data_IF_876774331777
#
_entry.id   IF_876774331777
#
_cell.length_a   1.000
_cell.length_b   1.000
_cell.length_c   1.000
_cell.angle_alpha   90.00
_cell.angle_beta   90.00
_cell.angle_gamma   90.00
#
_symmetry.space_group_name_H-M   'P 1'
#
loop_
_entity.id
_entity.type
_entity.pdbx_description
1 polymer ?
#
# COMPACT_ATOMS: atom_id res chain seq x y z
N UNK A 1 16.24 3.29 6.25
CA UNK A 1 17.04 2.19 5.63
C UNK A 1 16.50 0.88 4.39
N UNK A 2 15.73 0.12 5.04
CA UNK A 2 15.27 -0.78 4.38
C UNK A 2 14.18 -1.12 2.85
N UNK A 3 13.36 0.68 2.84
CA UNK A 3 12.28 0.66 2.09
C UNK A 3 13.17 1.02 0.53
N UNK A 4 14.93 1.27 0.40
CA UNK A 4 15.52 1.40 -0.58
C UNK A 4 15.97 -0.12 -0.99
N UNK A 5 15.68 -0.82 -0.35
CA UNK A 5 16.68 -2.21 -0.22
C UNK A 5 15.26 -3.49 -1.03
N UNK A 6 14.27 -2.98 -0.33
CA UNK A 6 12.97 -4.22 -0.72
C UNK A 6 12.39 -4.13 -2.14
N UNK A 7 12.95 -2.43 -2.73
CA UNK A 7 12.27 -2.02 -4.23
C UNK A 7 13.37 -2.02 -5.26
N UNK A 8 14.68 -2.48 -5.03
CA UNK A 8 16.16 -2.38 -5.94
C UNK A 8 16.75 -3.56 -5.99
N UNK A 9 15.48 -4.77 -5.41
CA UNK A 9 16.39 -6.07 -6.53
C UNK A 9 17.48 -6.61 -5.19
N UNK A 10 18.04 -5.74 -4.65
CA UNK A 10 19.28 -5.60 -3.97
C UNK A 10 19.43 -6.80 -2.66
N UNK A 11 17.94 -7.43 -2.57
CA UNK A 11 17.92 -8.52 -1.29
C UNK A 11 17.12 -9.86 -2.13
N UNK A 12 17.78 -10.95 -2.60
CA UNK A 12 17.21 -11.93 -2.44
C UNK A 12 15.78 -12.24 -1.89
N UNK A 13 14.97 -12.82 -3.36
CA UNK A 13 13.19 -12.42 -3.47
C UNK A 13 12.21 -13.61 -2.33
N UNK A 14 13.42 -14.42 -1.52
CA UNK A 14 13.24 -15.85 -1.43
C UNK A 14 12.81 -15.51 0.56
N UNK A 15 13.12 -14.72 1.04
CA UNK A 15 13.14 -14.47 2.09
C UNK A 15 12.54 -13.66 3.15
N UNK A 16 11.74 -13.16 2.41
CA UNK A 16 10.24 -12.17 3.18
C UNK A 16 8.70 -12.81 3.00
N UNK A 17 8.23 -13.09 3.88
CA UNK A 17 6.70 -13.23 4.26
C UNK A 17 6.80 -11.48 4.54
N UNK A 18 6.14 -11.22 3.00
CA UNK A 18 5.90 -9.71 2.78
C UNK A 18 4.09 -10.18 3.44
N UNK A 19 3.84 -9.18 4.72
CA UNK A 19 2.40 -9.09 4.79
C UNK A 19 2.15 -8.14 3.34
N UNK A 20 1.21 -8.62 2.11
CA UNK A 20 0.93 -8.03 1.43
C UNK A 20 -1.18 -7.45 1.44
N UNK A 21 -1.14 -6.36 1.58
CA UNK A 21 -2.65 -5.96 1.46
C UNK A 21 -2.83 -5.95 -0.05
N UNK A 22 -4.24 -6.74 -0.30
CA UNK A 22 -4.62 -6.49 -1.61
C UNK A 22 -5.81 -5.36 -1.24
N UNK A 23 -5.46 -4.23 -2.06
CA UNK A 23 -6.03 -2.90 -2.27
C UNK A 23 -6.85 -2.57 -3.43
N UNK A 24 -7.32 -1.49 -4.06
CA UNK A 24 -8.16 -1.61 -5.00
C UNK A 24 -6.57 -0.61 -6.46
N UNK A 25 -5.85 -0.35 -5.30
CA UNK A 25 -4.76 0.11 -5.90
C UNK A 25 -3.52 -1.00 -6.72
N UNK A 26 -3.71 -2.53 -5.65
CA UNK A 26 -2.88 -3.42 -6.07
C UNK A 26 -3.09 -4.41 -5.08
N UNK A 27 -1.67 -5.26 -5.16
CA UNK A 27 -0.94 -6.03 -4.16
C UNK A 27 0.07 -4.64 -3.32
N UNK A 28 -0.25 -4.18 -2.56
CA UNK A 28 0.81 -3.22 -1.55
C UNK A 28 1.21 -4.15 -0.68
N UNK A 29 3.14 -4.29 -0.65
CA UNK A 29 3.67 -4.85 -0.01
C UNK A 29 3.70 -3.75 1.24
N UNK A 30 3.60 -4.33 2.71
CA UNK A 30 3.49 -3.78 4.05
C UNK A 30 5.07 -3.36 4.26
N UNK A 31 5.41 -2.41 4.48
CA UNK A 31 6.92 -2.18 5.39
C UNK A 31 6.75 -1.37 6.56
N UNK A 32 7.82 -1.10 7.12
CA UNK A 32 7.44 -0.32 8.20
C UNK A 32 7.46 1.42 7.85
N UNK A 33 6.37 1.63 8.81
CA UNK A 33 6.38 2.62 8.39
C UNK A 33 5.46 3.22 6.98
N UNK A 34 4.67 2.32 6.77
CA UNK A 34 3.81 1.99 5.36
C UNK A 34 1.98 2.30 5.77
N UNK A 35 1.87 2.11 7.17
CA UNK A 35 0.67 2.88 7.94
C UNK A 35 1.09 4.05 8.34
N UNK A 36 0.25 4.90 7.31
CA UNK A 36 0.66 6.64 7.88
C UNK A 36 0.00 7.30 8.66
N UNK A 37 -1.56 6.79 8.15
CA UNK A 37 -2.91 7.45 9.29
C UNK A 37 -3.90 5.86 9.76
N UNK A 38 -4.92 6.18 10.74
CA UNK A 38 -6.27 6.02 10.98
C UNK A 38 -6.84 6.89 11.44
N UNK A 39 -8.36 5.89 10.82
CA UNK A 39 -9.71 6.94 10.95
C UNK A 39 -10.53 6.39 11.81
N UNK A 40 -11.36 7.10 12.29
CA UNK A 40 -12.71 6.48 13.08
C UNK A 40 -13.43 5.36 12.77
N UNK A 41 -13.06 4.73 11.56
CA UNK A 41 -14.08 3.89 10.92
C UNK A 41 -13.41 2.70 10.92
N UNK A 42 -11.71 2.22 11.43
CA UNK A 42 -11.14 1.30 11.58
C UNK A 42 -10.85 1.32 10.04
N UNK A 43 -10.37 2.51 9.76
CA UNK A 43 -9.70 2.58 8.19
C UNK A 43 -8.33 2.90 8.14
N UNK A 44 -7.28 2.09 7.85
CA UNK A 44 -5.86 2.85 8.05
C UNK A 44 -5.43 3.18 6.47
N UNK A 45 -4.59 3.98 6.65
CA UNK A 45 -3.99 4.70 5.08
C UNK A 45 -2.91 4.12 5.21
N UNK A 46 -2.60 3.23 4.03
CA UNK A 46 -1.12 2.81 3.46
C UNK A 46 -0.66 3.97 2.72
N UNK A 47 1.20 4.15 2.65
CA UNK A 47 1.73 4.63 1.82
C UNK A 47 2.44 3.55 1.19
N UNK A 48 2.10 3.69 -0.29
CA UNK A 48 2.74 2.44 -0.98
C UNK A 48 3.98 2.65 -1.73
N UNK A 49 4.39 2.21 -2.94
CA UNK A 49 5.64 2.75 -3.64
C UNK A 49 5.38 2.94 -5.04
N UNK A 50 3.90 2.95 -5.35
CA UNK A 50 3.47 2.92 -6.38
C UNK A 50 3.37 4.79 -6.95
N UNK A 51 3.88 4.84 -7.94
CA UNK A 51 3.99 6.19 -8.50
C UNK A 51 2.76 6.26 -9.44
N UNK A 52 2.07 7.54 -9.56
CA UNK A 52 0.74 7.57 -10.15
C UNK A 52 0.58 7.62 -11.88
N UNK A 53 2.12 8.26 -12.20
CA UNK A 53 2.32 8.52 -13.25
C UNK A 53 2.66 7.21 -14.24
N UNK A 54 3.46 6.44 -13.14
CA UNK A 54 4.34 5.02 -13.52
C UNK A 54 2.88 4.65 -13.91
N UNK A 55 1.98 3.98 -13.08
CA UNK A 55 0.51 3.56 -12.99
C UNK A 55 -0.41 4.25 -14.53
N UNK A 56 -0.25 5.58 -15.10
CA UNK A 56 -1.28 6.07 -16.05
C UNK A 56 -0.07 5.49 -16.98
N UNK A 57 1.38 5.27 -16.74
CA UNK A 57 1.79 4.82 -18.27
C UNK A 57 1.47 3.54 -18.60
N UNK A 58 1.42 2.73 -17.42
CA UNK A 58 1.36 1.06 -18.07
C UNK A 58 -0.11 0.87 -18.32
N UNK A 59 -1.56 1.60 -18.13
CA UNK A 59 -2.68 1.20 -18.10
C UNK A 59 -3.03 2.71 -18.69
N UNK A 60 -2.85 3.00 -20.07
CA UNK A 60 -3.44 4.22 -20.16
C UNK A 60 -4.85 4.18 -20.53
N UNK A 61 -5.66 4.87 -19.39
CA UNK A 61 -6.88 4.69 -19.21
C UNK A 61 -7.33 3.99 -17.51
N UNK A 62 -6.28 3.95 -16.47
CA UNK A 62 -6.50 3.34 -15.45
C UNK A 62 -7.21 4.66 -14.90
N UNK A 63 -8.01 4.40 -13.77
CA UNK A 63 -9.37 5.77 -12.91
C UNK A 63 -8.30 5.57 -11.94
N UNK A 64 -7.81 6.56 -11.06
CA UNK A 64 -7.63 6.54 -9.33
C UNK A 64 -8.95 6.32 -8.29
N UNK A 65 -8.67 4.97 -7.76
CA UNK A 65 -10.09 4.24 -7.17
C UNK A 65 -10.52 5.70 -5.84
N UNK A 66 -11.45 5.66 -5.34
CA UNK A 66 -12.20 6.58 -4.69
C UNK A 66 -11.39 6.59 -3.16
N UNK A 67 -10.90 5.22 -2.89
CA UNK A 67 -10.71 5.36 -1.36
C UNK A 67 -9.12 5.81 -1.43
N UNK A 68 -8.36 5.74 -3.03
CA UNK A 68 -6.46 6.00 -2.71
C UNK A 68 -6.91 7.88 -3.21
N UNK A 69 -5.44 8.26 -2.51
CA UNK A 69 -4.84 9.30 -3.06
C UNK A 69 -3.89 9.39 -3.74
N UNK A 70 -2.87 10.96 -4.23
CA UNK A 70 -2.00 10.93 -4.24
C UNK A 70 -1.20 11.95 -3.67
N UNK A 71 -0.02 11.38 -2.99
CA UNK A 71 0.62 12.15 -2.09
C UNK A 71 1.51 13.88 -2.62
N UNK A 72 1.96 14.34 -2.14
CA UNK A 72 2.97 15.40 -2.35
C UNK A 72 4.19 14.97 -3.22
N UNK A 73 4.17 13.87 -3.18
CA UNK A 73 5.81 13.57 -3.72
C UNK A 73 5.43 12.48 -4.79
N UNK A 74 4.22 12.33 -5.46
CA UNK A 74 3.19 12.03 -6.29
C UNK A 74 3.06 10.20 -6.16
N UNK A 75 3.63 10.07 -4.78
CA UNK A 75 2.82 8.35 -4.53
C UNK A 75 1.90 7.95 -4.15
N UNK A 76 1.21 6.92 -4.27
CA UNK A 76 -0.16 6.16 -4.19
C UNK A 76 0.03 6.20 -2.80
N UNK A 77 -1.86 6.34 -1.97
CA UNK A 77 -1.99 5.75 -0.61
C UNK A 77 -3.07 5.45 -1.35
N UNK A 78 -3.39 4.47 -0.29
CA UNK A 78 -4.93 3.88 -0.28
C UNK A 78 -5.07 3.49 1.26
N UNK A 79 -6.94 4.25 1.38
CA UNK A 79 -7.20 3.33 2.63
C UNK A 79 -7.70 2.09 2.48
N UNK A 80 -7.29 1.39 3.64
CA UNK A 80 -7.69 -0.46 3.54
C UNK A 80 -8.82 -0.18 4.95
N UNK A 81 -9.67 -1.22 5.00
CA UNK A 81 -10.33 -1.75 6.08
C UNK A 81 -8.81 -2.33 6.76
N UNK A 82 -9.18 -2.02 8.14
CA UNK A 82 -8.51 -2.69 8.89
C UNK A 82 -9.76 -3.75 9.86
N UNK A 83 -9.48 -4.53 10.02
CA UNK A 83 -10.82 -5.75 10.41
C UNK A 83 -11.42 -4.92 11.26
N UNK A 84 -12.45 -4.98 10.83
CA UNK A 84 -13.64 -4.53 12.20
C UNK A 84 -13.49 -5.45 13.38
N UNK A 85 -13.41 -4.84 14.63
CA UNK A 85 -13.32 -5.41 16.02
C UNK A 85 -13.95 -6.52 16.00
N UNK A 86 -14.10 -7.66 15.30
CA UNK A 86 -14.29 -9.24 15.64
C UNK A 86 -13.42 -9.72 16.58
N UNK A 87 -13.26 -9.76 17.59
CA UNK A 87 -12.51 -10.41 18.75
C UNK A 87 -12.49 -12.30 17.40
N UNK A 88 -11.36 -12.95 16.95
CA UNK A 88 -11.86 -14.01 17.02
C UNK A 88 -12.08 -14.88 18.26
N UNK A 89 -13.07 -15.00 18.54
CA UNK A 89 -13.25 -16.07 19.79
C UNK A 89 -12.66 -17.36 19.14
N UNK A 90 -11.52 -18.10 19.04
CA UNK A 90 -11.58 -19.32 19.52
C UNK A 90 -11.88 -20.07 20.30
#
# INVERSE_FOLDING_TARGET
MQRRLGASGLTSGRTRPHFTLMTDVGKVPLYEGSIINRDEHNRILIQTGYRYEERMSWVPGWQLPGNARVDDDGFLQVWYLDAIGGKAEF
#
